data_IF_818760932411
#
_entry.id   IF_818760932411
#
_cell.length_a   1.000
_cell.length_b   1.000
_cell.length_c   1.000
_cell.angle_alpha   90.00
_cell.angle_beta   90.00
_cell.angle_gamma   90.00
#
_symmetry.space_group_name_H-M   'P 1'
#
loop_
_entity.id
_entity.type
_entity.pdbx_description
1 polymer ?
#
# COMPACT_ATOMS: atom_id res chain seq x y z
N UNK A 1 10.36 3.39 -1.29
CA UNK A 1 10.55 2.28 -0.16
C UNK A 1 9.49 3.63 1.08
N UNK A 2 10.07 4.35 1.48
CA UNK A 2 9.59 5.15 2.14
C UNK A 2 7.78 5.12 2.26
N UNK A 3 7.77 5.06 1.17
CA UNK A 3 6.04 5.24 0.88
C UNK A 3 5.30 4.37 1.52
N UNK A 4 5.33 3.10 0.30
CA UNK A 4 5.24 2.20 0.98
C UNK A 4 5.38 1.54 2.42
N UNK A 5 6.30 1.68 3.04
CA UNK A 5 6.05 1.41 4.85
C UNK A 5 5.17 2.48 4.91
N UNK A 6 4.89 3.82 4.79
CA UNK A 6 3.95 4.32 5.46
C UNK A 6 2.47 4.41 5.58
N UNK A 7 2.21 3.73 4.37
CA UNK A 7 1.07 3.56 4.00
C UNK A 7 0.72 1.91 4.74
N UNK A 8 1.46 1.04 4.29
CA UNK A 8 1.50 -0.25 5.23
C UNK A 8 1.85 -0.06 6.82
N UNK A 9 1.82 0.70 7.49
CA UNK A 9 1.80 0.57 8.72
C UNK A 9 0.44 1.69 9.38
N UNK A 10 0.21 2.22 8.73
CA UNK A 10 -1.10 3.27 8.35
C UNK A 10 -2.32 2.31 8.30
N UNK A 11 -2.25 1.11 7.39
CA UNK A 11 -3.52 0.06 6.87
C UNK A 11 -3.41 -1.01 7.82
N UNK A 12 -2.19 -1.49 8.83
CA UNK A 12 -1.86 -2.61 9.53
C UNK A 12 -2.57 -1.57 10.66
N UNK A 13 -2.80 -0.85 11.16
CA UNK A 13 -3.46 0.06 12.45
C UNK A 13 -4.73 0.06 12.22
N UNK A 14 -5.46 0.36 11.15
CA UNK A 14 -6.61 0.13 10.75
C UNK A 14 -7.55 -1.07 10.51
N UNK A 15 -6.40 -2.21 9.98
CA UNK A 15 -7.23 -3.39 10.02
C UNK A 15 -7.07 -4.34 11.65
N UNK A 16 -6.13 -3.50 12.19
CA UNK A 16 -5.90 -4.08 13.78
C UNK A 16 -6.99 -3.42 14.68
N UNK A 17 -7.48 -2.56 14.09
CA UNK A 17 -8.98 -1.31 14.64
C UNK A 17 -8.43 -0.60 15.94
N UNK A 18 -6.78 -0.09 15.97
CA UNK A 18 -6.48 0.63 16.59
C UNK A 18 -6.98 2.51 15.94
N UNK A 19 -7.24 2.27 14.70
CA UNK A 19 -8.12 3.46 14.04
C UNK A 19 -8.75 3.47 13.20
N UNK A 20 -9.92 4.24 13.07
CA UNK A 20 -11.06 3.67 12.85
C UNK A 20 -11.14 4.18 11.03
N UNK A 21 -10.32 4.87 10.54
CA UNK A 21 -9.91 5.69 9.02
C UNK A 21 -8.85 6.03 9.51
N UNK A 22 -8.13 6.32 7.91
CA UNK A 22 -6.75 6.38 8.06
C UNK A 22 -6.15 7.81 6.46
N UNK A 23 -5.70 7.91 6.39
CA UNK A 23 -5.06 8.88 5.19
C UNK A 23 -3.31 9.36 4.69
N UNK A 24 -2.88 8.62 3.92
CA UNK A 24 -1.58 8.55 3.72
C UNK A 24 -1.36 9.36 2.87
N UNK A 25 -0.25 10.43 3.07
CA UNK A 25 0.32 11.76 2.29
C UNK A 25 1.46 11.20 1.50
N UNK A 26 1.79 10.28 0.90
CA UNK A 26 2.47 9.87 0.00
C UNK A 26 3.05 9.88 -1.29
N UNK A 27 4.50 10.05 -1.37
CA UNK A 27 5.38 10.58 -3.12
C UNK A 27 6.37 9.70 -2.80
N UNK A 28 6.52 8.84 -4.59
CA UNK A 28 5.67 9.47 -5.33
C UNK A 28 4.86 8.53 -5.54
N UNK A 29 3.36 8.68 -6.30
CA UNK A 29 2.40 7.87 -6.57
C UNK A 29 3.23 6.48 -7.16
N UNK A 30 2.08 5.26 -7.28
CA UNK A 30 2.24 4.06 -7.20
C UNK A 30 1.58 3.38 -7.88
N UNK A 31 0.38 3.63 -8.09
CA UNK A 31 -0.88 2.93 -8.48
C UNK A 31 -0.66 2.50 -10.60
N UNK A 32 0.59 3.16 -10.86
CA UNK A 32 1.06 2.71 -12.03
C UNK A 32 2.21 2.38 -12.12
N UNK A 33 2.45 1.57 -11.39
CA UNK A 33 4.04 0.62 -11.14
C UNK A 33 3.56 -0.49 -11.47
N UNK A 34 3.64 -0.99 -12.37
CA UNK A 34 3.82 -2.84 -13.16
C UNK A 34 4.91 -3.41 -12.43
N UNK A 35 4.37 -4.87 -12.23
CA UNK A 35 5.32 -5.94 -11.88
C UNK A 35 6.95 -6.05 -12.31
N UNK A 36 7.04 -5.37 -13.49
CA UNK A 36 8.27 -5.17 -14.35
C UNK A 36 8.34 -3.92 -15.07
N UNK A 37 7.58 -3.19 -15.06
CA UNK A 37 7.58 -1.92 -15.70
C UNK A 37 6.99 -0.61 -15.24
N UNK A 38 8.13 0.76 -14.82
CA UNK A 38 7.71 1.63 -14.35
C UNK A 38 6.89 2.53 -15.63
N UNK A 39 5.58 2.42 -15.62
CA UNK A 39 5.17 3.66 -16.73
C UNK A 39 4.45 4.77 -16.01
N UNK A 40 4.29 5.55 -16.11
CA UNK A 40 3.75 7.25 -16.05
C UNK A 40 4.20 7.36 -15.03
N UNK A 41 5.07 8.53 -14.99
CA UNK A 41 5.98 9.16 -15.06
C UNK A 41 7.47 8.67 -14.36
N UNK A 42 8.52 9.17 -14.68
CA UNK A 42 9.83 7.82 -14.34
C UNK A 42 10.16 8.06 -12.79
N UNK A 43 9.01 7.84 -11.94
CA UNK A 43 9.42 8.08 -10.53
C UNK A 43 8.50 6.90 -10.08
N UNK A 44 7.67 5.96 -10.71
CA UNK A 44 7.15 5.12 -9.70
C UNK A 44 7.45 3.89 -9.82
N UNK A 45 8.32 2.97 -8.60
CA UNK A 45 8.73 1.95 -8.75
C UNK A 45 8.15 0.99 -7.96
N UNK A 46 7.24 1.35 -6.97
CA UNK A 46 6.51 0.70 -6.21
C UNK A 46 4.80 0.86 -6.31
N UNK A 47 4.08 -0.20 -6.26
CA UNK A 47 2.75 -0.35 -6.21
C UNK A 47 2.24 -0.30 -4.61
N UNK A 48 2.04 0.68 -4.27
CA UNK A 48 2.90 0.99 -2.24
C UNK A 48 0.81 0.02 -2.27
N UNK A 49 0.03 0.08 -2.74
CA UNK A 49 -1.48 -0.17 -2.56
C UNK A 49 -1.47 -1.53 -2.54
N UNK A 50 -1.17 -2.31 -3.64
CA UNK A 50 -0.89 -3.47 -3.92
C UNK A 50 -0.25 -4.23 -3.03
N UNK A 51 1.23 -3.82 -3.05
CA UNK A 51 2.02 -3.85 -1.73
C UNK A 51 1.79 -4.32 -0.23
N UNK A 52 0.31 -3.28 0.05
CA UNK A 52 -0.20 -3.21 1.21
C UNK A 52 -1.02 -4.51 1.43
N UNK A 53 -1.91 -4.48 0.33
CA UNK A 53 -3.22 -5.29 0.10
C UNK A 53 -2.57 -6.52 0.38
N UNK A 54 -1.60 -6.91 -0.31
CA UNK A 54 -1.12 -8.56 -0.34
C UNK A 54 -0.08 -8.87 1.09
N UNK A 55 0.09 -8.09 1.82
CA UNK A 55 0.69 -8.10 3.09
C UNK A 55 -0.31 -8.18 4.10
N UNK A 56 -1.30 -7.17 3.92
CA UNK A 56 -2.77 -8.03 4.71
C UNK A 56 -3.32 -8.86 4.43
N UNK A 57 -3.30 -9.86 3.16
CA UNK A 57 -3.97 -11.26 3.08
C UNK A 57 -3.08 -12.29 3.82
N UNK A 58 -2.02 -11.90 3.70
CA UNK A 58 -0.74 -12.76 4.13
C UNK A 58 -0.62 -12.91 5.66
N UNK A 59 -0.56 -11.79 6.17
CA UNK A 59 -0.28 -11.15 7.99
C UNK A 59 -2.14 -11.69 8.81
N UNK A 60 -3.02 -10.92 8.35
CA UNK A 60 -4.37 -10.72 9.10
C UNK A 60 -5.06 -11.89 7.80
N UNK A 61 -4.87 -12.78 7.51
CA UNK A 61 -5.99 -13.23 6.85
C UNK A 61 -7.23 -13.05 6.31
N UNK A 62 -6.68 -11.44 5.66
CA UNK A 62 -7.95 -10.91 5.54
C UNK A 62 -8.69 -12.05 3.86
N UNK A 63 -9.77 -11.63 4.01
CA UNK A 63 -10.26 -12.63 2.78
C UNK A 63 -11.46 -11.66 1.95
N UNK A 64 -11.63 -10.59 2.43
CA UNK A 64 -11.38 -9.57 0.90
C UNK A 64 -11.00 -8.01 0.85
N UNK A 65 -10.50 -7.47 0.08
CA UNK A 65 -10.29 -6.09 0.22
C UNK A 65 -10.56 -5.32 -1.29
N UNK A 66 -11.16 -4.26 -1.39
CA UNK A 66 -11.94 -3.84 -2.09
C UNK A 66 -10.89 -2.76 -2.84
#
# INVERSE_FOLDING_TARGET
RMAVGCLLELTFKVAAGEIKNDFAVIRPPGHHAEESMAMGFCFCFFNSVAISAKLLQQKLSVGRIL
#
